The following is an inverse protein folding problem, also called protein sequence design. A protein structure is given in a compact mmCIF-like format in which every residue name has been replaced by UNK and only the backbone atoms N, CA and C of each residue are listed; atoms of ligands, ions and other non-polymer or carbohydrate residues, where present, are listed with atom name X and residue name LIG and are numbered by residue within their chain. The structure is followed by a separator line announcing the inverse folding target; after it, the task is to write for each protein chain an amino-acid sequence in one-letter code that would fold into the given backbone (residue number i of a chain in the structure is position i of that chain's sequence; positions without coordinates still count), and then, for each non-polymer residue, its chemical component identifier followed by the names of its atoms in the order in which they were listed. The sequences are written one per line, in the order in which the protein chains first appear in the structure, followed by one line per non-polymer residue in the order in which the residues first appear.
data_IF_485863926148
#
_entry.id   IF_485863926148
#
_cell.length_a   1.000
_cell.length_b   1.000
_cell.length_c   1.000
_cell.angle_alpha   90.00
_cell.angle_beta   90.00
_cell.angle_gamma   90.00
#
_symmetry.space_group_name_H-M   'P 1'
#
loop_
_entity.id
_entity.type
_entity.pdbx_description
1 polymer ?
#
# COMPACT_ATOMS: atom_id res chain seq x y z
N UNK A 1 -0.91 1.99 26.75
CA UNK A 1 -0.05 1.04 25.82
C UNK A 1 1.03 1.12 26.64
N UNK A 2 2.06 -0.52 26.49
CA UNK A 2 3.23 -0.43 26.03
C UNK A 2 3.55 -0.05 24.92
N UNK A 3 4.14 0.58 24.22
CA UNK A 3 5.10 1.11 22.91
C UNK A 3 5.89 -0.23 22.23
N UNK A 4 5.50 -1.16 21.54
CA UNK A 4 5.95 -1.97 20.99
C UNK A 4 7.07 -1.58 19.70
N UNK A 5 8.14 -2.18 19.86
CA UNK A 5 9.46 -1.84 18.94
C UNK A 5 9.49 -3.04 17.86
N UNK A 6 9.53 -3.36 16.72
CA UNK A 6 9.23 -4.43 15.98
C UNK A 6 11.09 -4.76 15.32
N UNK A 7 12.08 -5.52 14.80
CA UNK A 7 13.22 -5.47 14.28
C UNK A 7 12.99 -5.55 12.96
N UNK A 8 13.17 -4.68 12.08
CA UNK A 8 12.52 -4.67 10.81
C UNK A 8 13.61 -5.79 10.09
N UNK A 9 14.99 -6.19 10.11
CA UNK A 9 15.43 -6.53 9.56
C UNK A 9 14.59 -8.70 9.65
N UNK A 10 14.15 -8.81 10.96
CA UNK A 10 13.61 -9.94 11.14
C UNK A 10 12.37 -9.97 10.85
N UNK A 11 11.50 -8.70 10.90
CA UNK A 11 10.25 -8.89 10.03
C UNK A 11 10.38 -8.81 8.39
N UNK A 12 11.16 -8.48 8.10
CA UNK A 12 11.41 -8.35 6.37
C UNK A 12 11.53 -9.88 6.12
N UNK A 13 12.69 -10.40 7.06
CA UNK A 13 13.10 -11.88 6.29
C UNK A 13 11.58 -12.60 6.60
N UNK A 14 10.58 -12.45 7.48
CA UNK A 14 9.49 -13.32 8.22
C UNK A 14 8.66 -13.23 6.35
N UNK A 15 8.54 -12.05 5.86
CA UNK A 15 8.20 -12.14 4.56
C UNK A 15 8.30 -12.21 3.26
N UNK A 16 9.61 -12.63 3.71
CA UNK A 16 10.23 -13.11 2.22
C UNK A 16 11.31 -11.94 2.18
N UNK A 17 11.25 -10.64 2.41
CA UNK A 17 11.78 -9.81 1.61
C UNK A 17 13.19 -9.63 1.70
N UNK A 18 13.93 -8.88 0.53
CA UNK A 18 15.38 -8.34 1.07
C UNK A 18 15.84 -7.44 1.95
N UNK A 19 16.78 -8.05 3.22
CA UNK A 19 17.21 -6.80 3.27
C UNK A 19 18.97 -6.05 3.36
N UNK A 20 18.96 -5.34 3.49
CA UNK A 20 20.28 -4.89 3.30
C UNK A 20 20.98 -3.77 4.59
N UNK A 21 21.87 -4.08 5.81
CA UNK A 21 22.51 -2.86 5.85
C UNK A 21 23.63 -2.09 5.13
N UNK A 22 23.52 -0.40 5.52
CA UNK A 22 24.04 0.26 4.67
C UNK A 22 23.87 0.63 3.47
N UNK A 23 24.37 1.21 2.33
CA UNK A 23 23.90 1.94 1.57
C UNK A 23 24.00 1.18 0.27
N UNK A 24 22.40 0.75 -0.15
CA UNK A 24 21.92 0.57 -1.12
C UNK A 24 22.41 0.25 -2.44
N UNK A 25 23.56 1.57 -2.72
CA UNK A 25 23.94 1.79 -3.83
C UNK A 25 25.66 1.43 -3.68
N UNK A 26 25.63 1.41 -3.15
CA UNK A 26 27.62 1.57 -2.35
C UNK A 26 27.96 0.10 -1.73
N UNK A 27 26.81 -0.68 -1.58
CA UNK A 27 26.91 -2.01 -0.70
C UNK A 27 28.08 -2.00 0.62
N UNK A 28 28.09 -0.49 1.29
CA UNK A 28 28.81 -0.30 2.40
C UNK A 28 28.21 -0.29 3.62
N UNK A 29 28.95 -0.94 4.75
CA UNK A 29 27.91 -1.39 6.11
C UNK A 29 27.97 0.22 6.99
N UNK A 30 26.60 0.66 6.81
CA UNK A 30 26.24 1.55 7.29
C UNK A 30 24.90 1.29 8.24
N UNK A 31 25.39 1.39 9.92
CA UNK A 31 24.37 0.29 10.53
C UNK A 31 23.35 1.38 11.05
N UNK A 32 23.56 3.00 10.42
CA UNK A 32 22.54 4.10 10.56
C UNK A 32 21.11 3.29 9.70
N UNK A 33 21.59 2.95 8.67
CA UNK A 33 20.51 2.72 7.45
C UNK A 33 20.07 1.27 7.41
N UNK A 34 18.93 0.50 6.96
CA UNK A 34 18.18 -0.60 6.39
C UNK A 34 17.42 -0.27 5.41
N UNK A 35 17.52 -0.71 4.31
CA UNK A 35 16.81 -1.26 3.42
C UNK A 35 15.98 -2.42 3.33
N UNK A 36 14.49 -2.52 3.13
CA UNK A 36 13.86 -3.67 2.90
C UNK A 36 13.33 -3.46 1.42
N UNK A 37 13.65 -4.88 0.46
CA UNK A 37 13.11 -4.34 -0.46
C UNK A 37 11.93 -5.99 -0.98
N UNK A 38 10.48 -5.38 -1.24
CA UNK A 38 9.79 -6.52 -1.09
C UNK A 38 9.51 -7.10 -2.81
N UNK A 39 10.67 -6.51 -3.81
CA UNK A 39 10.75 -6.96 -5.58
C UNK A 39 9.60 -5.71 -5.60
N UNK A 40 9.13 -5.37 -5.13
CA UNK A 40 8.37 -3.92 -6.05
C UNK A 40 8.20 -2.94 -5.16
N UNK A 41 8.91 -2.58 -3.88
CA UNK A 41 9.06 -1.05 -3.33
C UNK A 41 10.11 -1.48 -2.32
N UNK A 42 11.15 -0.40 -2.53
CA UNK A 42 11.89 -0.62 -1.30
C UNK A 42 12.05 0.51 -0.10
N UNK A 43 11.85 -0.09 1.00
CA UNK A 43 11.55 0.94 2.15
C UNK A 43 12.79 1.06 2.78
N UNK A 44 13.06 2.68 2.97
CA UNK A 44 14.68 3.05 3.66
C UNK A 44 14.46 3.41 4.78
N UNK A 45 15.14 2.90 5.65
CA UNK A 45 14.59 2.81 7.68
C UNK A 45 16.22 3.61 7.92
N UNK A 46 15.95 4.95 8.67
CA UNK A 46 17.27 5.89 8.96
C UNK A 46 17.46 5.97 10.59
N UNK A 47 17.96 5.69 11.45
CA UNK A 47 18.34 5.82 12.76
C UNK A 47 17.76 7.26 12.83
N UNK A 48 17.12 7.63 14.15
CA UNK A 48 16.69 8.78 15.02
C UNK A 48 15.39 9.49 13.35
N UNK A 49 15.61 9.05 12.35
CA UNK A 49 14.36 9.41 11.78
C UNK A 49 12.72 8.96 11.67
N UNK A 50 12.22 9.98 11.54
CA UNK A 50 10.43 9.86 11.65
C UNK A 50 10.32 9.37 10.71
N UNK A 51 11.27 9.39 9.00
CA UNK A 51 10.29 9.36 7.55
C UNK A 51 11.03 7.82 6.94
N UNK A 52 9.97 7.46 6.59
CA UNK A 52 10.15 6.38 5.79
C UNK A 52 10.38 7.09 4.49
N UNK A 53 11.29 6.59 3.45
CA UNK A 53 11.75 6.75 2.30
C UNK A 53 11.41 5.61 1.43
N UNK A 54 9.89 5.49 0.41
CA UNK A 54 9.86 4.74 -0.29
C UNK A 54 10.62 4.80 -1.70
N UNK A 55 11.08 3.88 -2.39
CA UNK A 55 11.20 3.82 -3.66
C UNK A 55 10.94 2.82 -4.40
N UNK A 56 10.80 2.79 -6.05
CA UNK A 56 10.45 1.85 -7.14
C UNK A 56 11.40 2.47 -8.18
N UNK A 57 11.55 1.28 -8.50
CA UNK A 57 12.84 1.43 -9.90
C UNK A 57 13.65 1.99 -9.77
N UNK A 58 14.34 2.58 -8.49
CA UNK A 58 15.53 3.00 -7.81
C UNK A 58 15.29 4.37 -7.81
N UNK A 59 13.85 4.74 -7.81
CA UNK A 59 13.54 6.48 -8.06
C UNK A 59 12.83 6.64 -6.47
N UNK A 60 13.16 7.40 -5.91
CA UNK A 60 11.98 7.62 -4.80
C UNK A 60 10.57 8.33 -4.96
N UNK A 61 9.69 7.59 -4.40
CA UNK A 61 8.55 7.86 -4.77
C UNK A 61 7.17 8.39 -3.44
N UNK A 62 8.19 8.17 -2.42
CA UNK A 62 7.25 9.12 -1.28
C UNK A 62 8.07 8.80 0.30
N UNK A 63 7.81 9.46 0.78
CA UNK A 63 8.20 10.23 2.42
C UNK A 63 7.30 9.71 3.41
N UNK A 64 7.17 9.04 3.96
CA UNK A 64 6.00 8.39 4.86
C UNK A 64 6.31 8.67 5.88
N UNK A 65 5.80 9.78 6.99
CA UNK A 65 5.74 10.24 8.35
C UNK A 65 5.16 9.11 8.91
N UNK A 66 5.78 8.45 10.17
CA UNK A 66 5.86 7.30 11.03
C UNK A 66 5.87 8.13 12.49
N UNK A 67 4.95 7.70 13.58
CA UNK A 67 4.49 7.78 14.98
C UNK A 67 5.61 8.11 15.36
N UNK A 68 7.17 7.41 15.30
CA UNK A 68 7.96 7.71 16.38
C UNK A 68 9.50 7.40 15.37
N UNK A 69 10.20 7.72 15.61
CA UNK A 69 11.73 7.62 15.13
C UNK A 69 12.30 5.90 15.48
N UNK A 70 12.65 5.92 14.37
CA UNK A 70 13.68 4.69 14.29
C UNK A 70 14.74 4.51 15.52
N UNK A 71 14.85 3.78 15.98
CA UNK A 71 15.68 3.46 16.77
C UNK A 71 16.89 2.05 16.72
N UNK A 72 18.32 2.22 17.08
CA UNK A 72 18.99 1.52 16.76
C UNK A 72 19.20 0.79 18.34
N UNK A 73 19.42 -0.98 18.74
CA UNK A 73 19.72 -1.24 19.50
C UNK A 73 20.63 -2.75 18.64
N UNK A 74 22.19 -2.87 19.64
CA UNK A 74 23.03 -4.04 19.62
C UNK A 74 23.03 -4.50 18.19
N UNK A 75 22.86 -3.47 17.11
CA UNK A 75 23.24 -3.77 15.51
C UNK A 75 22.11 -3.67 14.94
N UNK A 76 20.74 -3.66 15.31
CA UNK A 76 19.47 -4.09 14.93
C UNK A 76 18.91 -2.82 15.41
N UNK A 77 17.93 -2.15 13.92
CA UNK A 77 17.27 -1.31 13.62
C UNK A 77 16.02 -1.69 13.91
N UNK A 78 14.46 -0.99 14.93
CA UNK A 78 13.24 -0.97 14.81
C UNK A 78 12.74 0.29 14.87
N UNK A 79 11.58 -0.61 14.29
CA UNK A 79 10.29 0.62 14.58
C UNK A 79 9.24 0.22 14.86
N UNK A 80 8.18 1.22 15.08
CA UNK A 80 7.16 0.90 15.59
C UNK A 80 6.15 -0.17 15.27
N UNK A 81 4.77 -0.23 15.15
CA UNK A 81 3.79 -0.58 14.47
C UNK A 81 3.41 0.00 13.14
N UNK A 82 3.11 1.38 13.36
CA UNK A 82 3.16 2.27 12.03
C UNK A 82 4.25 2.29 11.31
N UNK A 83 5.37 2.20 11.86
CA UNK A 83 6.41 2.66 10.43
C UNK A 83 6.43 1.04 9.73
N UNK A 84 6.29 -0.21 10.75
CA UNK A 84 6.32 -1.77 9.78
C UNK A 84 5.10 -1.87 8.93
N UNK A 85 3.71 -1.15 9.24
CA UNK A 85 2.17 -1.35 8.76
C UNK A 85 2.62 -0.53 6.97
N UNK A 86 3.15 0.27 7.32
CA UNK A 86 3.58 1.83 6.33
C UNK A 86 4.78 1.42 5.26
N UNK A 87 5.92 0.64 5.69
CA UNK A 87 6.57 0.43 4.84
C UNK A 87 6.67 -1.29 4.37
N UNK A 88 5.74 -1.86 4.59
CA UNK A 88 5.69 -3.27 4.32
C UNK A 88 4.27 -3.66 3.69
N UNK A 89 3.39 -2.63 3.61
CA UNK A 89 2.23 -3.01 3.26
C UNK A 89 0.95 -4.14 3.89
N UNK A 90 1.36 -4.38 4.70
CA UNK A 90 0.35 -4.62 5.93
C UNK A 90 -0.06 -4.10 6.85
N UNK A 91 -1.54 -5.20 7.73
CA UNK A 91 -1.55 -4.49 8.81
C UNK A 91 -1.98 -5.46 10.06
N UNK A 92 -1.36 -4.54 10.93
CA UNK A 92 -1.81 -5.55 12.74
C UNK A 92 -3.38 -5.56 12.84
N UNK A 93 -3.71 -6.54 13.46
CA UNK A 93 -4.94 -6.73 14.25
C UNK A 93 -5.11 -7.44 15.80
N UNK A 94 -4.98 -6.80 16.61
CA UNK A 94 -4.49 -7.35 17.98
C UNK A 94 -6.07 -8.15 18.37
N UNK A 95 -5.75 -9.65 18.62
CA UNK A 95 -7.09 -10.09 19.08
C UNK A 95 -7.25 -9.93 21.01
N UNK A 96 -7.84 -9.43 21.44
CA UNK A 96 -7.44 -9.35 23.09
C UNK A 96 -8.36 -10.44 23.97
N UNK A 97 -8.81 -11.21 23.30
CA UNK A 97 -9.51 -12.83 23.91
C UNK A 97 -8.15 -13.41 23.62
N UNK A 98 -7.74 -13.65 23.06
CA UNK A 98 -6.90 -14.53 22.48
C UNK A 98 -5.59 -13.85 22.66
N UNK A 99 -5.18 -12.91 22.76
CA UNK A 99 -3.58 -12.42 23.02
C UNK A 99 -2.98 -12.57 21.93
N UNK A 100 -3.63 -12.71 20.71
CA UNK A 100 -2.56 -13.17 19.52
C UNK A 100 -2.52 -11.37 18.45
N UNK A 101 -1.61 -11.13 17.86
CA UNK A 101 -1.37 -10.63 16.70
C UNK A 101 -1.42 -11.08 15.64
N UNK A 102 -2.64 -10.49 14.85
CA UNK A 102 -2.72 -11.15 13.49
C UNK A 102 -2.09 -10.17 12.26
N UNK A 103 -1.46 -10.69 11.28
CA UNK A 103 -1.05 -9.60 10.42
C UNK A 103 -1.16 -10.10 9.10
N UNK A 104 -1.83 -9.28 8.36
CA UNK A 104 -2.58 -9.74 7.20
C UNK A 104 -1.71 -8.57 6.06
N UNK A 105 -0.97 -9.15 5.07
CA UNK A 105 -0.90 -8.60 3.57
C UNK A 105 -2.10 -7.96 2.69
N UNK A 106 -1.71 -6.53 2.34
CA UNK A 106 -2.70 -5.83 1.21
C UNK A 106 -3.15 -7.70 0.49
N UNK A 107 -2.86 -8.43 -0.19
CA UNK A 107 -3.08 -9.36 -1.09
C UNK A 107 -3.88 -10.47 -0.19
N UNK A 108 -3.18 -10.72 1.30
CA UNK A 108 -4.91 -11.79 1.93
C UNK A 108 -5.69 -10.49 1.68
N UNK A 109 -6.04 -9.21 2.21
CA UNK A 109 -7.17 -8.66 2.54
C UNK A 109 -7.75 -8.30 0.98
N UNK A 110 -7.58 -8.17 0.17
CA UNK A 110 -7.62 -8.18 -1.40
C UNK A 110 -8.72 -9.47 -1.32
N UNK A 111 -7.78 -10.64 -1.67
CA UNK A 111 -8.40 -11.94 -1.86
C UNK A 111 -9.56 -12.40 -0.98
N UNK A 112 -9.16 -11.96 0.47
CA UNK A 112 -10.35 -11.93 1.38
C UNK A 112 -11.86 -11.38 0.94
N UNK A 113 -11.66 -9.97 0.38
CA UNK A 113 -12.87 -9.63 0.32
C UNK A 113 -13.44 -10.02 -1.20
N UNK A 114 -12.79 -9.80 -2.07
CA UNK A 114 -13.27 -10.45 -3.54
C UNK A 114 -13.86 -11.79 -3.24
N UNK A 115 -13.70 -12.77 -2.24
CA UNK A 115 -14.74 -13.64 -2.03
C UNK A 115 -15.75 -13.54 -1.03
N UNK A 116 -15.31 -12.84 -0.60
CA UNK A 116 -16.95 -12.58 0.53
C UNK A 116 -17.74 -11.97 -0.35
N UNK A 117 -17.22 -10.89 -1.35
CA UNK A 117 -18.43 -9.99 -2.20
C UNK A 117 -18.39 -11.56 -3.88
N UNK A 118 -18.18 -12.54 -3.71
CA UNK A 118 -18.23 -13.31 -4.77
C UNK A 118 -17.71 -13.19 -6.08
N UNK A 119 -16.07 -12.57 -5.84
CA UNK A 119 -15.42 -12.02 -7.20
C UNK A 119 -14.32 -12.70 -6.97
N UNK A 120 -14.07 -12.73 -8.62
CA UNK A 120 -13.04 -14.11 -8.56
C UNK A 120 -11.62 -13.50 -8.46
N UNK A 121 -10.78 -14.08 -8.09
CA UNK A 121 -9.13 -13.14 -7.57
C UNK A 121 -8.72 -12.20 -8.60
N UNK A 122 -8.82 -12.87 -10.10
CA UNK A 122 -8.75 -12.19 -11.57
C UNK A 122 -9.66 -11.17 -11.46
N UNK A 123 -10.07 -10.89 -10.94
CA UNK A 123 -11.09 -9.13 -10.48
C UNK A 123 -10.74 -8.34 -10.21
N UNK A 124 -9.34 -8.59 -9.41
CA UNK A 124 -9.04 -7.54 -7.76
C UNK A 124 -7.90 -6.94 -9.11
N UNK A 125 -7.32 -5.77 -8.32
CA UNK A 125 -6.28 -4.80 -8.07
C UNK A 125 -4.58 -5.71 -8.35
N UNK A 126 -4.11 -5.42 -9.82
CA UNK A 126 -2.74 -5.39 -9.95
C UNK A 126 -1.52 -5.01 -9.18
N UNK A 127 -1.78 -3.93 -9.09
CA UNK A 127 -0.68 -3.37 -8.38
C UNK A 127 -0.57 -2.86 -7.26
N UNK A 128 0.67 -2.67 -6.88
CA UNK A 128 0.69 -2.43 -5.36
C UNK A 128 0.14 -0.91 -4.41
N UNK A 129 -0.44 -0.05 -5.85
CA UNK A 129 -0.93 1.27 -5.53
C UNK A 129 -2.30 1.14 -5.36
N UNK A 130 -2.69 0.26 -6.24
CA UNK A 130 -4.51 -0.27 -6.27
C UNK A 130 -4.62 -1.28 -5.09
N UNK A 131 -3.76 -1.87 -4.99
CA UNK A 131 -3.97 -2.40 -3.43
C UNK A 131 -4.09 -1.50 -2.20
N UNK A 132 -3.72 -0.71 -2.33
CA UNK A 132 -3.54 0.23 -0.89
C UNK A 132 -5.07 1.10 -0.90
N UNK A 133 -5.71 0.96 -1.65
CA UNK A 133 -7.03 1.13 -1.97
C UNK A 133 -7.86 0.49 -0.27
N UNK A 134 -7.47 -0.62 -0.30
CA UNK A 134 -8.14 -1.59 0.90
C UNK A 134 -7.45 -1.18 2.14
N UNK A 135 -6.53 -0.53 2.72
CA UNK A 135 -5.94 0.18 3.43
C UNK A 135 -7.58 1.38 4.00
N UNK A 136 -8.44 1.99 3.12
CA UNK A 136 -9.14 3.34 3.18
C UNK A 136 -10.83 2.40 3.18
N UNK A 137 -10.63 0.95 2.97
CA UNK A 137 -11.70 0.10 3.01
C UNK A 137 -12.36 0.20 1.84
N UNK A 138 -11.28 0.49 0.45
CA UNK A 138 -12.09 0.27 -0.79
C UNK A 138 -11.39 -0.58 -1.45
N UNK A 139 -12.12 -1.26 -2.57
CA UNK A 139 -11.70 -2.42 -3.21
C UNK A 139 -11.92 -2.14 -4.82
N UNK A 140 -10.85 -2.00 -5.49
CA UNK A 140 -11.00 -1.67 -7.03
C UNK A 140 -11.54 -2.81 -7.36
N UNK A 141 -12.33 -3.63 -8.40
CA UNK A 141 -12.69 -4.53 -8.67
C UNK A 141 -13.05 -4.64 -10.38
N UNK A 142 -13.12 -5.94 -11.33
CA UNK A 142 -13.29 -5.84 -12.73
C UNK A 142 -14.58 -6.55 -12.24
N UNK A 143 -15.49 -6.47 -13.50
CA UNK A 143 -16.65 -7.07 -13.48
C UNK A 143 -16.34 -8.25 -14.23
N UNK A 144 -17.23 -9.49 -14.02
CA UNK A 144 -16.65 -10.90 -14.94
C UNK A 144 -17.66 -10.73 -15.95
N UNK A 145 -18.29 -10.01 -16.81
CA UNK A 145 -18.87 -9.82 -17.55
C UNK A 145 -17.57 -9.63 -19.08
N UNK A 146 -18.34 -9.80 -20.20
CA UNK A 146 -17.82 -9.26 -21.33
C UNK A 146 -16.81 -7.91 -21.65
N UNK A 147 -17.31 -6.85 -20.59
CA UNK A 147 -17.17 -5.65 -21.01
C UNK A 147 -16.06 -5.23 -19.57
N UNK A 148 -16.13 -6.12 -18.91
CA UNK A 148 -14.73 -6.29 -18.27
C UNK A 148 -14.76 -4.63 -17.65
N UNK A 149 -15.41 -3.92 -17.29
CA UNK A 149 -15.35 -2.92 -16.27
C UNK A 149 -14.65 -2.61 -14.99
N UNK A 150 -14.27 -1.71 -14.86
CA UNK A 150 -13.44 -1.32 -13.56
C UNK A 150 -14.88 -0.47 -12.44
N UNK A 151 -14.74 -0.97 -11.23
CA UNK A 151 -15.39 -0.73 -10.33
C UNK A 151 -14.89 -0.24 -8.84
N UNK A 152 -15.12 0.61 -7.49
CA UNK A 152 -14.49 0.68 -6.79
C UNK A 152 -15.84 0.64 -5.75
N UNK A 153 -15.94 -0.38 -4.45
CA UNK A 153 -16.16 -0.42 -3.59
C UNK A 153 -15.99 -0.37 -2.14
N UNK A 154 -16.83 0.11 -1.24
CA UNK A 154 -16.67 0.15 0.30
C UNK A 154 -17.07 -1.27 0.57
N UNK A 155 -15.59 -1.75 1.65
CA UNK A 155 -15.77 -3.02 1.90
C UNK A 155 -16.16 -3.85 3.01
N UNK A 156 -16.97 -2.09 3.51
CA UNK A 156 -17.45 -2.50 5.26
C UNK A 156 -19.31 -2.44 4.48
N UNK A 157 -19.59 -2.13 3.61
CA UNK A 157 -21.09 -1.68 3.29
C UNK A 157 -21.39 -2.71 1.76
N UNK A 158 -20.26 -3.02 1.18
CA UNK A 158 -20.67 -3.37 0.01
C UNK A 158 -21.27 -2.58 -1.05
N UNK A 159 -21.37 -2.10 -0.94
CA UNK A 159 -21.94 -1.20 -1.72
C UNK A 159 -20.70 0.20 -2.83
N UNK A 160 -21.40 0.16 -4.11
CA UNK A 160 -20.51 0.84 -4.78
C UNK A 160 -20.20 2.25 -4.48
N UNK A 161 -18.89 2.83 -4.86
CA UNK A 161 -18.33 4.00 -4.32
C UNK A 161 -17.86 4.38 -5.81
N UNK A 162 -17.77 3.81 -6.89
CA UNK A 162 -17.80 4.07 -8.34
C UNK A 162 -18.61 2.95 -9.10
N UNK A 163 -19.73 2.69 -9.83
CA UNK A 163 -19.83 2.14 -10.57
C UNK A 163 -18.76 1.44 -11.57
N UNK A 164 -19.20 -0.12 -11.82
CA UNK A 164 -18.27 -0.41 -12.51
C UNK A 164 -18.56 -0.35 -14.23
N UNK A 165 -18.13 0.97 -14.61
CA UNK A 165 -18.33 1.43 -15.76
C UNK A 165 -16.83 2.20 -16.46
N UNK A 166 -15.83 1.81 -15.94
CA UNK A 166 -14.67 2.69 -16.30
C UNK A 166 -13.82 1.43 -16.84
N UNK A 167 -12.78 1.89 -17.95
CA UNK A 167 -11.85 1.12 -18.65
C UNK A 167 -10.61 0.86 -17.99
N UNK A 168 -10.44 1.72 -16.88
CA UNK A 168 -9.11 1.36 -16.07
C UNK A 168 -9.32 2.33 -15.15
N UNK A 169 -9.22 2.23 -13.80
CA UNK A 169 -9.06 2.87 -12.32
C UNK A 169 -8.00 2.32 -11.92
N UNK A 170 -7.41 3.71 -11.68
CA UNK A 170 -5.71 3.66 -10.60
C UNK A 170 -6.07 4.66 -9.75
N UNK A 171 -5.81 3.97 -8.38
CA UNK A 171 -5.45 4.40 -7.33
C UNK A 171 -4.32 5.61 -7.14
N UNK A 172 -4.66 6.57 -6.25
CA UNK A 172 -3.19 7.68 -6.16
C UNK A 172 -3.34 7.40 -4.27
N UNK A 173 -2.57 6.74 -3.95
CA UNK A 173 -2.59 6.79 -2.04
C UNK A 173 -2.51 8.10 -1.19
N UNK A 174 -1.45 8.47 -2.16
CA UNK A 174 -1.13 10.09 -1.57
C UNK A 174 -1.67 11.18 -1.19
N UNK A 175 -3.07 11.31 -2.36
CA UNK A 175 -3.82 12.28 -2.34
C UNK A 175 -5.63 11.06 -2.11
N UNK A 176 -5.21 10.29 -1.95
CA UNK A 176 -6.58 9.14 -1.85
C UNK A 176 -7.59 9.66 -2.66
N UNK A 177 -6.89 9.61 -3.92
CA UNK A 177 -8.15 9.91 -5.27
C UNK A 177 -7.75 8.99 -5.84
N UNK A 178 -8.59 8.36 -7.45
CA UNK A 178 -8.88 7.78 -8.39
C UNK A 178 -8.51 8.61 -9.50
N UNK A 179 -7.61 7.81 -10.54
CA UNK A 179 -7.90 8.59 -12.06
C UNK A 179 -8.73 7.26 -12.59
N UNK A 180 -9.23 7.73 -13.77
CA UNK A 180 -10.90 7.14 -13.83
C UNK A 180 -10.64 6.92 -15.59
N UNK A 181 -10.32 6.16 -16.22
CA UNK A 181 -10.61 6.21 -18.21
C UNK A 181 -11.79 5.54 -18.22
N UNK A 182 -12.76 6.43 -19.01
CA UNK A 182 -13.51 5.49 -20.17
C UNK A 182 -13.96 5.85 -21.71
N UNK A 183 -13.62 5.16 -22.45
CA UNK A 183 -13.86 5.52 -23.79
C UNK A 183 -12.10 6.36 -24.18
N UNK A 184 -11.34 6.13 -23.73
CA UNK A 184 -10.07 6.48 -23.84
C UNK A 184 -9.87 8.17 -23.38
N UNK A 185 -10.74 8.54 -22.60
CA UNK A 185 -10.47 9.70 -21.82
C UNK A 185 -10.47 9.69 -20.53
N UNK A 186 -9.83 10.62 -19.61
CA UNK A 186 -9.00 10.73 -18.50
C UNK A 186 -10.31 11.38 -17.87
N UNK A 187 -10.55 10.86 -16.27
CA UNK A 187 -11.13 12.01 -15.41
C UNK A 187 -10.49 11.47 -13.68
N UNK A 188 -10.91 12.58 -12.82
CA UNK A 188 -10.50 11.74 -11.26
C UNK A 188 -11.45 12.44 -10.56
N UNK A 189 -11.49 11.19 -9.17
CA UNK A 189 -12.81 10.98 -8.20
C UNK A 189 -11.80 11.02 -7.26
N UNK A 190 -12.28 11.49 -5.90
CA UNK A 190 -11.58 11.14 -4.69
C UNK A 190 -12.47 10.17 -4.27
N UNK A 191 -11.58 9.71 -3.19
CA UNK A 191 -11.99 8.40 -2.65
C UNK A 191 -13.66 8.02 -2.40
N UNK A 192 -14.31 9.22 -2.14
CA UNK A 192 -15.99 8.88 -1.94
C UNK A 192 -16.88 9.16 -2.94
N UNK A 193 -15.88 9.01 -4.43
CA UNK A 193 -16.47 8.76 -5.89
C UNK A 193 -16.63 10.03 -5.96
N UNK A 194 -16.62 11.75 -5.59
CA UNK A 194 -17.18 12.63 -6.23
C UNK A 194 -16.16 13.06 -6.91
N UNK A 195 -16.52 13.36 -8.07
CA UNK A 195 -16.17 13.92 -9.16
C UNK A 195 -14.99 15.07 -9.07
N UNK A 196 -13.84 15.29 -9.68
CA UNK A 196 -12.84 16.16 -9.43
C UNK A 196 -12.54 16.74 -10.74
N UNK A 197 -12.19 15.72 -11.85
CA UNK A 197 -11.57 16.16 -12.69
C UNK A 197 -12.70 15.38 -13.75
N UNK A 198 -13.66 16.17 -14.69
CA UNK A 198 -14.42 14.73 -15.75
C UNK A 198 -13.86 14.30 -16.31
N UNK A 199 -14.40 13.39 -17.10
CA UNK A 199 -13.84 12.50 -17.68
C UNK A 199 -13.81 12.89 -18.83
N UNK A 200 -13.01 13.84 -19.86
CA UNK A 200 -12.97 14.84 -20.40
C UNK A 200 -11.62 14.60 -21.64
N UNK A 201 -10.49 14.57 -20.37
CA UNK A 201 -8.90 14.61 -21.39
C UNK A 201 -8.62 13.41 -21.96
N UNK A 202 -7.85 13.77 -22.96
CA UNK A 202 -7.04 12.75 -23.76
C UNK A 202 -5.73 12.37 -22.77
N UNK A 203 -5.22 12.78 -21.58
CA UNK A 203 -3.85 13.12 -20.84
C UNK A 203 -4.05 13.38 -19.37
N UNK A 204 -3.80 13.20 -18.61
CA UNK A 204 -4.08 13.78 -17.15
C UNK A 204 -1.95 13.24 -16.64
N UNK A 205 -1.33 14.53 -16.56
CA UNK A 205 0.05 13.88 -15.85
C UNK A 205 0.24 14.41 -14.80
N UNK A 206 0.46 13.20 -13.83
CA UNK A 206 0.27 14.27 -12.03
C UNK A 206 1.89 14.09 -12.12
N UNK A 207 2.15 15.72 -11.65
CA UNK A 207 3.55 16.41 -11.70
C UNK A 207 3.48 15.99 -9.97
N UNK A 208 4.68 15.58 -9.36
CA UNK A 208 5.10 15.44 -7.93
C UNK A 208 6.15 16.45 -7.96
#
# INVERSE_FOLDING_TARGET
KTEMYFPIRKIAKYFGYSDYAGDYSTKSEDSTKCYVDSGEEIALFTVSSNTIIISRDGFPIEQVEIDKKVVEKDGELYTTEDGIEKAFNIIFEYAEDTKTINIYTLDYLVTAYLQQYKLDEKNGPETISDKKAILEGLLIYQTDDSNKKYGVMNVSTGKNVLEAKYDLISYFPYSSQFLVESNGKYGMTDASGKIKLKVAYDEIKICD
#
